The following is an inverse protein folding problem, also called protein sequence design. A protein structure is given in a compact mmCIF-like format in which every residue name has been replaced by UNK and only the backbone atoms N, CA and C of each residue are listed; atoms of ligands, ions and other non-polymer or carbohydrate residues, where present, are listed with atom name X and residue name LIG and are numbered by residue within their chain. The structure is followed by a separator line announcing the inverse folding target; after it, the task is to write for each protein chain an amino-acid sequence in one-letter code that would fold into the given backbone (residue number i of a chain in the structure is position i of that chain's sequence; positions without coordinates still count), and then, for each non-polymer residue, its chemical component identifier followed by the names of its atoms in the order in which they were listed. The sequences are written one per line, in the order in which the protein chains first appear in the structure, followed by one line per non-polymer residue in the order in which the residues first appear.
data_IF_995310715195
#
_entry.id   IF_995310715195
#
_cell.length_a   1.000
_cell.length_b   1.000
_cell.length_c   1.000
_cell.angle_alpha   90.00
_cell.angle_beta   90.00
_cell.angle_gamma   90.00
#
_symmetry.space_group_name_H-M   'P 1'
#
loop_
_entity.id
_entity.type
_entity.pdbx_description
1 polymer ?
#
# COMPACT_ATOMS: atom_id res chain seq x y z
N UNK A 1 24.25 -23.89 25.64
CA UNK A 1 25.12 -22.20 25.17
C UNK A 1 23.55 -22.16 24.46
N UNK A 2 22.55 -21.20 24.65
CA UNK A 2 21.68 -21.08 24.04
C UNK A 2 21.56 -19.38 23.28
N UNK A 3 22.91 -19.16 23.73
CA UNK A 3 22.85 -17.01 23.38
C UNK A 3 23.01 -16.82 21.93
N UNK A 4 23.92 -17.82 21.39
CA UNK A 4 24.11 -17.21 19.89
C UNK A 4 23.02 -17.66 18.95
N UNK A 5 22.09 -18.35 19.17
CA UNK A 5 20.32 -18.67 18.54
C UNK A 5 19.59 -17.28 18.33
N UNK A 6 19.62 -16.78 19.59
CA UNK A 6 19.02 -15.61 20.08
C UNK A 6 19.58 -14.37 19.41
N UNK A 7 20.83 -14.31 19.04
CA UNK A 7 21.17 -12.88 18.20
C UNK A 7 21.24 -13.12 17.00
N UNK A 8 20.97 -14.34 16.54
CA UNK A 8 21.08 -15.08 14.86
C UNK A 8 19.78 -14.49 14.51
N UNK A 9 18.68 -15.06 15.79
CA UNK A 9 17.18 -14.73 15.38
C UNK A 9 17.14 -13.09 15.26
N UNK A 10 17.72 -12.15 16.15
CA UNK A 10 17.30 -11.01 16.37
C UNK A 10 17.71 -10.11 14.65
N UNK A 11 19.22 -10.99 14.66
CA UNK A 11 19.47 -9.95 12.83
C UNK A 11 18.62 -9.82 12.25
N UNK A 12 18.32 -11.76 12.17
CA UNK A 12 17.79 -11.90 10.69
C UNK A 12 15.94 -11.42 10.31
N UNK A 13 15.63 -10.83 12.07
CA UNK A 13 13.92 -9.79 11.83
C UNK A 13 14.63 -8.83 11.43
N UNK A 14 15.84 -8.57 12.01
CA UNK A 14 15.78 -6.72 11.45
C UNK A 14 16.27 -6.50 9.97
N UNK A 15 17.20 -7.58 9.57
CA UNK A 15 17.49 -7.77 7.78
C UNK A 15 15.91 -7.52 7.30
N UNK A 16 15.02 -8.48 7.56
CA UNK A 16 13.85 -9.01 6.47
C UNK A 16 13.08 -7.74 7.00
N UNK A 17 12.67 -7.20 8.54
CA UNK A 17 11.95 -5.86 8.18
C UNK A 17 12.12 -4.34 7.39
N UNK A 18 13.45 -4.38 7.07
CA UNK A 18 14.32 -3.45 6.03
C UNK A 18 13.44 -3.67 4.76
N UNK A 19 13.86 -5.23 4.24
CA UNK A 19 13.21 -5.35 3.02
C UNK A 19 11.84 -5.20 2.60
N UNK A 20 11.16 -5.25 3.82
CA UNK A 20 9.92 -5.31 3.73
C UNK A 20 9.45 -3.81 3.54
N UNK A 21 10.02 -2.95 4.37
CA UNK A 21 9.87 -1.56 4.36
C UNK A 21 10.61 -1.19 2.68
N UNK A 22 11.62 -1.57 2.17
CA UNK A 22 11.64 -1.52 0.72
C UNK A 22 10.60 -2.11 0.17
N UNK A 23 10.08 -2.83 0.22
CA UNK A 23 9.57 -3.34 -1.19
C UNK A 23 7.86 -2.47 -1.14
N UNK A 24 7.67 -2.17 0.01
CA UNK A 24 6.15 -1.17 0.44
C UNK A 24 6.59 0.29 0.04
N UNK A 25 7.84 0.58 0.21
CA UNK A 25 7.90 2.17 -0.65
C UNK A 25 7.91 1.85 -2.32
N UNK A 26 8.60 0.83 -2.98
CA UNK A 26 9.15 0.57 -4.50
C UNK A 26 7.02 0.09 -4.77
N UNK A 27 6.76 -0.23 -4.50
CA UNK A 27 5.14 -0.43 -4.55
C UNK A 27 4.18 0.73 -4.94
N UNK A 28 4.64 1.61 -3.66
CA UNK A 28 3.51 3.06 -3.97
C UNK A 28 4.52 3.90 -4.68
N UNK A 29 5.77 4.07 -4.76
CA UNK A 29 6.04 4.80 -6.00
C UNK A 29 6.35 4.24 -6.92
N UNK A 30 5.94 2.94 -7.75
CA UNK A 30 5.22 2.51 -8.77
C UNK A 30 3.52 2.78 -8.98
N UNK A 31 2.90 2.93 -7.94
CA UNK A 31 1.80 3.10 -8.17
C UNK A 31 1.19 4.81 -8.28
N UNK A 32 2.21 5.39 -7.52
CA UNK A 32 2.38 6.80 -8.09
C UNK A 32 2.07 7.11 -9.56
N UNK A 33 2.98 6.55 -10.39
CA UNK A 33 3.33 6.86 -11.57
C UNK A 33 1.91 6.42 -12.43
N UNK A 34 1.32 4.96 -12.37
CA UNK A 34 0.34 4.84 -12.69
C UNK A 34 -0.38 3.50 -12.49
N UNK A 35 -1.91 4.02 -12.63
CA UNK A 35 -2.53 2.82 -11.85
C UNK A 35 -2.32 1.39 -12.26
N UNK A 36 -1.92 0.28 -11.48
CA UNK A 36 -1.56 -0.87 -11.43
C UNK A 36 -2.49 -2.01 -10.84
N UNK A 37 -2.27 -3.28 -11.69
CA UNK A 37 -2.61 -4.72 -10.60
C UNK A 37 -2.00 -5.48 -9.66
N UNK A 38 -2.23 -5.90 -8.85
CA UNK A 38 -0.94 -6.36 -8.11
C UNK A 38 -0.03 -7.76 -8.74
N UNK A 39 -0.67 -8.55 -10.34
CA UNK A 39 0.24 -8.76 -10.91
C UNK A 39 1.12 -8.46 -12.02
N UNK A 40 0.71 -7.04 -12.58
CA UNK A 40 1.31 -5.95 -13.03
C UNK A 40 2.39 -5.47 -12.03
N UNK A 41 2.54 -4.89 -10.82
CA UNK A 41 2.67 -4.57 -9.92
C UNK A 41 4.42 -5.58 -9.58
N UNK A 42 3.90 -6.97 -9.87
CA UNK A 42 4.71 -8.16 -9.40
C UNK A 42 5.61 -8.51 -10.43
N UNK A 43 4.90 -8.18 -11.61
CA UNK A 43 5.73 -8.06 -13.18
C UNK A 43 7.36 -7.20 -13.10
N UNK A 44 6.49 -5.71 -12.63
CA UNK A 44 7.51 -4.60 -12.58
C UNK A 44 8.40 -4.78 -11.80
N UNK A 45 8.01 -5.06 -10.37
CA UNK A 45 9.22 -4.97 -9.36
C UNK A 45 9.93 -5.78 -9.14
N UNK A 46 9.33 -6.97 -9.64
CA UNK A 46 10.24 -8.41 -9.24
C UNK A 46 9.72 -8.56 -7.71
N UNK A 47 8.69 -8.24 -7.30
CA UNK A 47 8.10 -8.51 -6.06
C UNK A 47 6.87 -9.68 -6.24
N UNK A 48 7.17 -10.67 -5.05
CA UNK A 48 6.20 -11.36 -5.22
C UNK A 48 4.53 -11.25 -4.64
N UNK A 49 3.88 -11.99 -5.75
CA UNK A 49 2.62 -11.21 -5.57
C UNK A 49 1.50 -11.90 -4.72
N UNK A 50 1.81 -12.69 -3.70
CA UNK A 50 1.81 -12.87 -2.35
C UNK A 50 1.79 -11.90 -1.45
N UNK A 51 2.93 -11.10 -1.74
CA UNK A 51 3.40 -10.26 -0.65
C UNK A 51 2.76 -8.99 -0.96
N UNK A 52 2.45 -8.38 -2.75
CA UNK A 52 1.86 -7.26 -2.76
C UNK A 52 0.83 -7.17 -2.94
N UNK A 53 -0.12 -8.64 -2.94
CA UNK A 53 -1.44 -8.42 -2.24
C UNK A 53 -1.92 -8.26 -0.77
N UNK A 54 -1.08 -8.99 0.08
CA UNK A 54 -1.41 -8.55 1.66
C UNK A 54 -0.50 -6.93 1.77
N UNK A 55 0.36 -6.37 0.99
CA UNK A 55 0.46 -4.69 1.25
C UNK A 55 -0.72 -4.22 0.60
N UNK A 56 -0.92 -4.46 -0.69
CA UNK A 56 -1.94 -3.23 -1.01
C UNK A 56 -3.06 -3.79 -0.08
N UNK A 57 -3.77 -4.56 0.39
CA UNK A 57 -5.06 -4.35 1.66
C UNK A 57 -4.40 -3.45 2.54
N UNK A 58 -3.23 -3.76 3.17
CA UNK A 58 -2.96 -3.54 4.26
C UNK A 58 -3.03 -1.78 3.90
N UNK A 59 -2.31 -1.11 2.93
CA UNK A 59 -2.19 0.24 2.43
C UNK A 59 -3.78 0.83 1.41
N UNK A 60 -4.77 -0.47 0.96
CA UNK A 60 -6.04 0.35 0.93
C UNK A 60 -7.06 0.28 2.49
N UNK A 61 -7.00 -0.29 3.60
CA UNK A 61 -7.29 -0.64 4.97
C UNK A 61 -6.56 1.42 5.68
N UNK A 62 -5.65 1.98 5.15
CA UNK A 62 -4.85 3.32 5.68
C UNK A 62 -5.08 4.10 4.51
N UNK A 63 -5.67 3.85 4.25
CA UNK A 63 -6.06 5.24 2.96
C UNK A 63 -4.59 5.53 2.17
N UNK A 64 -4.03 4.78 2.28
CA UNK A 64 -2.86 4.98 1.40
C UNK A 64 -2.84 5.17 -0.42
N UNK A 65 -3.55 4.09 -0.48
CA UNK A 65 -4.11 3.48 -1.80
C UNK A 65 -5.46 3.42 -1.89
N UNK A 66 -5.84 3.66 -3.46
CA UNK A 66 -7.67 3.39 -3.42
C UNK A 66 -7.73 2.77 -4.67
N UNK A 67 -8.44 2.00 -4.52
CA UNK A 67 -8.68 1.48 -6.07
C UNK A 67 -9.65 2.23 -7.03
N UNK A 68 -9.24 2.48 -7.92
CA UNK A 68 -9.94 3.43 -9.13
C UNK A 68 -11.00 2.74 -9.91
N UNK A 69 -10.55 2.05 -10.45
CA UNK A 69 -11.75 0.65 -10.69
C UNK A 69 -11.04 -0.72 -10.97
N UNK A 70 -12.24 -1.07 -11.76
CA UNK A 70 -12.33 -3.09 -11.80
C UNK A 70 -12.56 -3.74 -13.61
N UNK A 71 -10.99 -4.01 -13.77
CA UNK A 71 -11.39 -4.29 -15.44
C UNK A 71 -10.35 -5.50 -15.20
N UNK A 72 -10.51 -6.57 -16.46
CA UNK A 72 -9.21 -7.25 -16.87
C UNK A 72 -8.04 -7.13 -16.78
N UNK A 73 -7.33 -7.77 -16.16
CA UNK A 73 -5.66 -7.33 -15.56
C UNK A 73 -4.99 -7.47 -16.92
N UNK A 74 -4.06 -6.84 -17.65
CA UNK A 74 -3.68 -7.08 -19.05
C UNK A 74 -2.52 -7.81 -19.33
N UNK A 75 -2.05 -8.44 -17.73
CA UNK A 75 -1.38 -9.65 -18.01
C UNK A 75 -2.05 -11.42 -17.71
N UNK A 76 -3.17 -11.22 -17.39
CA UNK A 76 -3.64 -11.82 -16.53
C UNK A 76 -4.80 -12.58 -17.54
N UNK A 77 -5.38 -10.80 -17.64
CA UNK A 77 -6.80 -11.47 -18.67
C UNK A 77 -8.33 -11.48 -17.21
N UNK A 78 -7.54 -11.83 -16.27
CA UNK A 78 -8.59 -12.07 -15.38
C UNK A 78 -9.15 -10.53 -14.60
N UNK A 79 -10.36 -10.53 -14.31
CA UNK A 79 -10.71 -9.17 -13.61
C UNK A 79 -10.08 -8.96 -12.45
N UNK A 80 -9.39 -7.91 -12.14
CA UNK A 80 -8.47 -7.04 -10.99
C UNK A 80 -9.00 -5.63 -10.77
N UNK A 81 -8.78 -5.26 -9.50
CA UNK A 81 -8.87 -4.30 -8.54
C UNK A 81 -7.35 -3.63 -9.23
N UNK A 82 -7.90 -2.14 -10.04
CA UNK A 82 -6.68 -1.43 -10.17
C UNK A 82 -6.18 -0.32 -9.30
N UNK A 83 -4.83 -0.80 -8.59
CA UNK A 83 -4.57 0.16 -7.56
C UNK A 83 -4.19 1.84 -7.79
N UNK A 84 -4.26 2.73 -7.42
CA UNK A 84 -3.74 3.89 -7.62
C UNK A 84 -3.08 4.65 -6.00
N UNK A 85 -1.70 5.10 -6.53
CA UNK A 85 -1.23 6.01 -4.89
C UNK A 85 -1.30 7.74 -5.47
N UNK A 86 -1.90 7.96 -6.47
CA UNK A 86 -1.59 9.42 -7.03
C UNK A 86 -2.43 10.14 -6.04
N UNK A 87 -1.80 11.62 -5.61
CA UNK A 87 -2.27 12.33 -4.03
C UNK A 87 -3.68 12.84 -5.16
N UNK A 88 -3.90 12.84 -6.49
CA UNK A 88 -5.47 13.22 -6.68
C UNK A 88 -6.23 12.17 -6.43
N UNK A 89 -6.25 10.93 -6.00
CA UNK A 89 -6.99 10.22 -6.48
C UNK A 89 -7.57 10.26 -4.95
N UNK A 90 -6.38 10.23 -3.78
CA UNK A 90 -6.93 9.88 -2.23
C UNK A 90 -7.93 11.32 -1.94
N UNK A 91 -8.64 10.71 -0.93
CA UNK A 91 -9.39 11.07 -0.34
C UNK A 91 -9.00 12.81 0.21
N UNK A 92 -9.28 13.61 -0.14
CA UNK A 92 -9.18 15.00 0.17
C UNK A 92 -9.82 15.19 1.50
N UNK A 93 -8.58 14.88 2.55
CA UNK A 93 -9.68 14.91 4.38
C UNK A 93 -10.55 16.42 4.55
N UNK A 94 -11.56 16.45 3.85
CA UNK A 94 -12.19 17.64 4.23
C UNK A 94 -12.30 17.66 5.92
N UNK A 95 -11.61 18.30 6.55
CA UNK A 95 -12.26 18.61 7.78
C UNK A 95 -13.50 18.70 8.17
N UNK A 96 -14.30 18.04 8.29
CA UNK A 96 -15.28 18.36 9.01
C UNK A 96 -15.15 19.98 9.81
N UNK A 97 -15.88 21.33 8.95
CA UNK A 97 -15.90 22.27 10.67
C UNK A 97 -15.92 21.88 11.65
N UNK A 98 -14.96 22.19 12.48
CA UNK A 98 -14.89 21.34 14.11
C UNK A 98 -14.94 22.16 14.87
N UNK A 99 -15.49 23.76 14.52
CA UNK A 99 -16.29 24.86 14.71
C UNK A 99 -17.59 25.24 14.20
N UNK A 100 -18.69 24.67 14.38
CA UNK A 100 -19.82 25.33 13.59
C UNK A 100 -19.68 26.96 14.47
N UNK A 101 -19.93 27.34 13.62
CA UNK A 101 -19.48 29.49 13.53
C UNK A 101 -20.41 30.08 14.32
N UNK A 102 -21.60 28.82 14.26
CA UNK A 102 -23.57 29.72 14.59
C UNK A 102 -23.69 28.35 15.15
N UNK A 103 -24.08 28.58 16.78
CA UNK A 103 -24.75 28.03 17.55
C UNK A 103 -25.33 28.68 18.73
N UNK A 104 -24.45 29.78 19.02
CA UNK A 104 -25.32 30.71 20.29
C UNK A 104 -25.62 32.23 19.50
N UNK A 105 -26.88 32.14 18.99
CA UNK A 105 -27.51 33.20 18.15
C UNK A 105 -28.11 34.12 19.71
N UNK A 106 -27.89 35.51 19.77
CA UNK A 106 -28.24 36.08 20.65
C UNK A 106 -29.30 36.89 20.26
#
# INVERSE_FOLDING_TARGET
MMIGKTLVKKLVTMMTQSKKKNQIILTIEELKKAPATSMMLSVKTGIIRANLTRYLAKLEEQNKVIVVYEKPCKITGHKAKYYSAKPEDLPKVSTPDLFPTKAWGV
#
